data_IF_703434980968
#
_entry.id   IF_703434980968
#
_cell.length_a   1.000
_cell.length_b   1.000
_cell.length_c   1.000
_cell.angle_alpha   90.00
_cell.angle_beta   90.00
_cell.angle_gamma   90.00
#
_symmetry.space_group_name_H-M   'P 1'
#
loop_
_entity.id
_entity.type
_entity.pdbx_description
1 polymer ?
#
# COMPACT_ATOMS: atom_id res chain seq x y z
N UNK A 1 -36.20 30.04 -29.31
CA UNK A 1 -35.71 28.55 -28.54
C UNK A 1 -34.83 28.95 -27.55
N UNK A 2 -35.31 29.78 -26.16
CA UNK A 2 -33.87 30.10 -25.43
C UNK A 2 -33.13 29.00 -24.95
N UNK A 3 -32.21 28.65 -25.16
CA UNK A 3 -31.33 27.59 -24.20
C UNK A 3 -31.66 27.86 -22.88
N UNK A 4 -32.19 26.83 -22.03
CA UNK A 4 -32.33 26.73 -20.58
C UNK A 4 -30.64 26.77 -20.14
N UNK A 5 -30.26 28.07 -19.16
CA UNK A 5 -29.03 28.30 -18.72
C UNK A 5 -28.73 26.78 -18.18
N UNK A 6 -28.04 26.02 -18.66
CA UNK A 6 -27.43 24.92 -17.76
C UNK A 6 -27.28 25.33 -16.51
N UNK A 7 -27.55 24.81 -15.65
CA UNK A 7 -27.24 25.17 -14.07
C UNK A 7 -25.39 25.01 -14.13
N UNK A 8 -25.17 26.16 -13.57
CA UNK A 8 -23.51 26.07 -13.35
C UNK A 8 -23.24 24.44 -12.46
N UNK A 9 -22.04 23.77 -12.90
CA UNK A 9 -22.20 22.46 -11.81
C UNK A 9 -21.10 23.10 -10.28
N UNK A 10 -21.35 22.43 -9.79
CA UNK A 10 -21.18 22.40 -8.13
C UNK A 10 -20.50 21.49 -7.28
N UNK A 11 -19.12 21.79 -7.24
CA UNK A 11 -18.21 21.12 -6.55
C UNK A 11 -17.92 21.54 -5.36
N UNK A 12 -18.72 20.37 -4.28
CA UNK A 12 -18.41 20.61 -2.53
C UNK A 12 -17.33 19.87 -2.40
N UNK A 13 -16.53 20.49 -1.15
CA UNK A 13 -15.62 20.16 -0.41
C UNK A 13 -15.56 19.85 0.93
N UNK A 14 -15.24 19.15 1.77
CA UNK A 14 -15.25 18.86 3.14
C UNK A 14 -14.83 17.63 3.51
N UNK A 15 -13.92 17.71 4.48
CA UNK A 15 -13.75 19.06 5.34
C UNK A 15 -13.26 19.81 5.10
N UNK A 16 -13.50 21.50 5.02
CA UNK A 16 -12.67 22.44 4.14
C UNK A 16 -11.39 22.52 4.41
N UNK A 17 -10.83 22.76 3.47
CA UNK A 17 -9.26 23.13 3.06
C UNK A 17 -8.84 24.51 3.78
N UNK A 18 -7.81 24.59 3.55
CA UNK A 18 -6.93 26.46 3.51
C UNK A 18 -7.28 26.97 2.16
N UNK A 19 -7.63 28.86 2.28
CA UNK A 19 -7.20 29.32 1.06
C UNK A 19 -6.37 29.29 0.26
N UNK A 20 -5.21 29.25 0.00
CA UNK A 20 -4.14 28.83 -1.06
C UNK A 20 -4.61 27.54 -1.92
N UNK A 21 -4.99 26.44 -0.84
CA UNK A 21 -5.80 25.64 -2.16
C UNK A 21 -6.98 25.53 -2.43
N UNK A 22 -8.02 26.13 -1.62
CA UNK A 22 -9.22 26.38 -2.10
C UNK A 22 -8.80 27.10 -3.70
N UNK A 23 -8.06 28.39 -3.76
CA UNK A 23 -7.89 29.20 -4.61
C UNK A 23 -7.64 28.61 -6.44
N UNK A 24 -6.57 27.54 -6.20
CA UNK A 24 -6.29 26.53 -6.72
C UNK A 24 -7.42 25.60 -7.21
N UNK A 25 -7.73 25.04 -6.42
CA UNK A 25 -9.19 23.91 -6.88
C UNK A 25 -10.80 24.79 -7.70
N UNK A 26 -10.89 26.40 -6.83
CA UNK A 26 -11.43 27.20 -7.93
C UNK A 26 -11.03 27.33 -9.26
N UNK A 27 -9.01 27.82 -9.40
CA UNK A 27 -9.13 28.18 -10.49
C UNK A 27 -9.48 26.72 -11.67
N UNK A 28 -8.94 25.60 -11.12
CA UNK A 28 -9.04 24.13 -11.52
C UNK A 28 -10.24 24.16 -12.11
N UNK A 29 -11.45 24.25 -11.58
CA UNK A 29 -12.89 23.84 -11.59
C UNK A 29 -13.30 24.97 -12.53
N UNK A 30 -12.90 25.45 -13.71
CA UNK A 30 -13.29 26.90 -14.28
C UNK A 30 -14.97 26.26 -14.55
N UNK A 31 -16.22 27.43 -14.53
CA UNK A 31 -17.50 27.13 -14.97
C UNK A 31 -17.88 26.93 -13.75
N UNK A 32 -17.69 26.12 -12.97
CA UNK A 32 -18.09 25.15 -11.75
C UNK A 32 -18.08 26.07 -10.71
N UNK A 33 -19.35 25.82 -9.68
CA UNK A 33 -19.34 26.77 -8.36
C UNK A 33 -18.65 25.81 -7.53
N UNK A 34 -17.74 26.46 -6.39
CA UNK A 34 -16.77 25.73 -5.57
C UNK A 34 -17.50 25.86 -4.06
N UNK A 35 -17.99 25.08 -3.38
CA UNK A 35 -18.32 25.36 -1.72
C UNK A 35 -17.55 24.62 -0.81
N UNK A 36 -16.54 25.72 0.17
CA UNK A 36 -15.77 25.00 1.06
C UNK A 36 -16.70 25.15 2.39
N UNK A 37 -17.31 23.47 2.81
CA UNK A 37 -17.92 23.33 3.96
C UNK A 37 -16.78 22.99 5.01
N UNK A 38 -17.10 24.33 6.48
CA UNK A 38 -15.93 24.30 7.37
C UNK A 38 -16.72 23.44 8.62
N UNK A 39 -18.10 22.47 8.20
CA UNK A 39 -18.81 21.92 9.39
C UNK A 39 -19.62 20.71 8.59
N UNK A 40 -20.28 20.08 8.91
CA UNK A 40 -21.15 18.83 8.36
C UNK A 40 -22.38 19.00 8.35
N UNK A 41 -23.06 20.28 9.23
CA UNK A 41 -24.24 21.05 8.63
C UNK A 41 -24.05 21.43 7.48
N UNK A 42 -22.87 22.42 6.94
CA UNK A 42 -22.85 23.35 5.84
C UNK A 42 -22.74 22.26 4.62
N UNK A 43 -22.16 21.01 5.09
CA UNK A 43 -21.95 19.79 3.74
C UNK A 43 -23.26 19.33 3.60
N UNK A 44 -23.50 19.11 4.63
CA UNK A 44 -25.36 18.80 4.50
C UNK A 44 -26.29 19.37 3.71
N UNK A 45 -26.52 20.77 3.63
CA UNK A 45 -27.39 21.82 2.99
C UNK A 45 -26.49 21.54 1.99
N UNK A 46 -25.16 21.99 1.89
CA UNK A 46 -24.08 22.10 0.26
C UNK A 46 -24.57 20.81 -0.40
N UNK A 47 -24.89 19.63 -0.05
CA UNK A 47 -24.58 18.53 -0.93
C UNK A 47 -25.91 18.27 -1.86
N UNK A 48 -26.66 18.64 -1.77
CA UNK A 48 -28.34 18.47 -1.93
C UNK A 48 -28.19 18.64 -3.13
N UNK A 49 -27.42 20.00 -4.19
CA UNK A 49 -27.19 20.07 -5.52
C UNK A 49 -25.91 20.55 -6.12
N UNK A 50 -25.05 19.63 -5.56
CA UNK A 50 -24.01 19.02 -5.76
C UNK A 50 -23.51 17.99 -6.85
N UNK A 51 -22.95 18.73 -7.55
CA UNK A 51 -22.50 17.68 -8.63
C UNK A 51 -21.22 17.17 -8.97
N UNK A 52 -20.37 17.44 -7.56
CA UNK A 52 -19.10 16.51 -7.52
C UNK A 52 -19.12 17.00 -6.21
N UNK A 53 -18.65 15.98 -5.08
CA UNK A 53 -17.79 16.16 -4.18
C UNK A 53 -16.36 15.41 -3.29
N UNK A 54 -15.66 16.66 -3.29
CA UNK A 54 -14.64 15.63 -2.04
C UNK A 54 -14.48 15.83 -1.19
N UNK A 55 -14.39 14.54 -0.73
CA UNK A 55 -14.10 14.63 1.43
C UNK A 55 -14.84 12.89 1.20
N UNK A 56 -14.83 12.11 2.51
CA UNK A 56 -15.27 11.07 2.90
C UNK A 56 -16.86 11.18 2.92
N UNK A 57 -17.19 11.11 2.22
CA UNK A 57 -18.75 10.87 1.13
C UNK A 57 -19.89 9.77 2.41
N UNK A 58 -20.49 10.16 3.04
CA UNK A 58 -21.14 9.17 4.31
C UNK A 58 -22.60 8.53 3.42
N UNK A 59 -23.02 7.96 4.52
CA UNK A 59 -24.91 7.64 3.62
C UNK A 59 -25.44 8.46 4.01
N UNK A 60 -25.51 9.70 5.21
CA UNK A 60 -26.28 10.56 5.35
C UNK A 60 -26.07 12.43 4.08
N UNK A 61 -24.87 12.22 4.07
CA UNK A 61 -24.54 12.83 2.64
C UNK A 61 -24.71 12.47 0.88
N UNK A 62 -24.79 10.70 0.95
CA UNK A 62 -25.42 10.55 -0.21
C UNK A 62 -26.53 10.73 -0.22
N UNK A 63 -27.23 10.16 0.57
CA UNK A 63 -28.69 10.23 1.16
C UNK A 63 -29.81 11.69 1.10
N UNK A 64 -28.92 12.66 0.35
CA UNK A 64 -29.21 14.14 0.93
C UNK A 64 -28.73 14.32 -1.02
N UNK A 65 -27.79 13.91 -1.10
CA UNK A 65 -27.21 14.15 -2.60
C UNK A 65 -28.56 14.09 -3.76
N UNK A 66 -28.85 15.00 -4.75
CA UNK A 66 -30.15 14.65 -5.43
C UNK A 66 -29.12 15.27 -7.19
N UNK A 67 -28.28 15.49 -7.14
CA UNK A 67 -27.65 15.38 -8.39
C UNK A 67 -26.12 14.93 -8.92
N UNK A 68 -25.43 13.98 -7.78
CA UNK A 68 -24.52 13.68 -7.71
C UNK A 68 -23.94 13.09 -8.81
N UNK A 69 -22.97 13.02 -9.74
CA UNK A 69 -22.38 12.98 -10.81
C UNK A 69 -20.79 12.06 -10.00
N UNK A 70 -20.01 13.11 -9.36
CA UNK A 70 -19.24 12.47 -9.03
C UNK A 70 -18.25 12.82 -7.94
N UNK A 71 -17.56 11.71 -7.40
CA UNK A 71 -17.14 11.43 -5.96
C UNK A 71 -15.60 11.29 -5.75
N UNK A 72 -14.71 12.61 -4.87
CA UNK A 72 -13.51 12.30 -5.23
C UNK A 72 -12.92 11.97 -3.57
N UNK A 73 -12.31 10.33 -3.20
CA UNK A 73 -11.83 9.60 -2.06
C UNK A 73 -10.52 10.83 -1.77
N UNK A 74 -10.52 10.93 -0.75
CA UNK A 74 -8.97 12.05 -0.24
C UNK A 74 -8.23 10.37 0.22
N UNK A 75 -8.42 9.61 -0.64
CA UNK A 75 -7.87 8.20 0.18
C UNK A 75 -7.22 7.22 -0.86
N UNK A 76 -6.38 6.46 -1.05
CA UNK A 76 -6.05 5.31 -1.79
C UNK A 76 -6.74 4.66 -1.77
N UNK A 77 -7.12 3.76 -0.80
CA UNK A 77 -7.93 2.93 0.12
C UNK A 77 -9.19 2.97 0.41
N UNK A 78 -10.43 1.96 -0.08
CA UNK A 78 -11.68 2.33 0.26
C UNK A 78 -12.51 1.18 1.11
N UNK A 79 -11.55 0.61 2.27
CA UNK A 79 -12.39 -0.16 2.94
C UNK A 79 -13.47 0.51 4.13
N UNK A 80 -12.74 1.88 3.94
CA UNK A 80 -13.54 2.89 5.09
C UNK A 80 -14.44 3.40 4.70
N UNK A 81 -14.72 3.47 3.46
CA UNK A 81 -15.50 4.91 2.18
C UNK A 81 -16.59 4.31 1.36
N UNK A 82 -16.09 2.67 0.90
CA UNK A 82 -17.12 2.00 0.69
C UNK A 82 -18.67 1.45 1.64
N UNK A 83 -19.51 1.57 0.85
CA UNK A 83 -21.25 0.83 1.67
C UNK A 83 -22.57 0.27 0.86
N UNK A 84 -22.95 -0.19 1.41
CA UNK A 84 -24.10 -0.86 -0.34
C UNK A 84 -24.74 0.35 -1.41
N UNK A 85 -25.69 1.51 -0.59
CA UNK A 85 -25.83 2.53 -1.57
C UNK A 85 -24.87 3.03 -2.01
N UNK A 86 -23.47 3.24 -1.89
CA UNK A 86 -22.18 4.35 -2.85
C UNK A 86 -21.83 3.17 -4.02
N UNK A 87 -22.36 1.53 -3.66
CA UNK A 87 -21.59 0.60 -4.47
C UNK A 87 -22.74 0.95 -5.58
N UNK A 88 -24.00 0.70 -5.39
CA UNK A 88 -24.65 0.80 -6.50
C UNK A 88 -25.32 2.19 -6.57
N UNK A 89 -24.94 3.57 -6.15
CA UNK A 89 -24.83 4.94 -6.56
C UNK A 89 -24.76 4.66 -8.50
N UNK A 90 -25.09 5.46 -8.89
CA UNK A 90 -24.03 5.66 -10.62
C UNK A 90 -23.72 6.66 -10.50
N UNK A 91 -23.00 7.67 -9.34
CA UNK A 91 -21.95 8.19 -9.43
C UNK A 91 -20.63 7.76 -9.49
N UNK A 92 -19.94 8.45 -10.39
CA UNK A 92 -18.47 7.70 -10.40
C UNK A 92 -17.61 8.11 -8.93
N UNK A 93 -16.89 6.91 -8.76
CA UNK A 93 -15.69 7.03 -7.41
C UNK A 93 -14.28 6.92 -8.11
N UNK A 94 -13.95 8.16 -7.66
CA UNK A 94 -12.25 8.49 -7.92
C UNK A 94 -11.30 8.78 -6.63
N UNK A 95 -10.37 7.80 -6.60
CA UNK A 95 -9.31 7.67 -5.05
C UNK A 95 -7.95 8.25 -5.39
N UNK A 96 -7.03 8.33 -4.90
CA UNK A 96 -5.78 8.66 -4.59
C UNK A 96 -4.77 7.83 -4.60
N UNK A 97 -5.15 6.40 -5.76
CA UNK A 97 -3.91 5.37 -6.18
C UNK A 97 -2.80 6.05 -6.88
N UNK A 98 -1.83 5.61 -6.70
CA UNK A 98 -0.90 5.51 -7.69
C UNK A 98 0.15 6.75 -7.07
N UNK A 99 0.09 7.51 -6.14
CA UNK A 99 0.73 8.87 -5.42
C UNK A 99 1.94 8.08 -4.70
N UNK A 100 1.60 7.32 -3.71
CA UNK A 100 2.22 6.35 -2.68
C UNK A 100 3.69 5.42 -3.53
N UNK A 101 3.34 5.14 -4.56
CA UNK A 101 3.75 3.25 -4.99
C UNK A 101 5.53 3.73 -5.23
N UNK A 102 6.13 4.46 -5.36
CA UNK A 102 7.37 4.78 -5.28
C UNK A 102 8.03 5.14 -3.85
N UNK A 103 7.30 5.81 -2.81
CA UNK A 103 7.78 5.61 -1.37
C UNK A 103 7.82 4.64 -1.05
N UNK A 104 6.74 4.09 -1.02
CA UNK A 104 6.15 2.75 -0.24
C UNK A 104 6.90 1.68 -0.68
N UNK A 105 7.43 1.75 -2.03
CA UNK A 105 8.79 0.56 -2.44
C UNK A 105 9.90 0.71 -1.95
N UNK A 106 10.40 2.19 -1.88
CA UNK A 106 11.40 2.38 -1.12
C UNK A 106 11.44 1.49 0.06
N UNK A 107 10.28 1.68 1.04
CA UNK A 107 9.97 1.07 2.21
C UNK A 107 10.01 -0.09 2.67
N UNK A 108 9.95 -0.88 1.38
CA UNK A 108 10.07 -2.61 1.04
C UNK A 108 11.75 -2.85 0.94
N UNK A 109 12.10 -2.17 0.00
CA UNK A 109 13.57 -2.63 -0.21
C UNK A 109 14.27 -2.07 1.00
N UNK A 110 13.77 -0.70 2.05
CA UNK A 110 14.18 -1.00 3.22
C UNK A 110 14.31 -2.29 3.76
N UNK A 111 13.06 -2.92 4.58
CA UNK A 111 13.09 -3.93 5.15
C UNK A 111 13.92 -5.59 3.93
N UNK A 112 13.65 -5.05 2.81
CA UNK A 112 14.89 -6.59 2.00
C UNK A 112 16.03 -6.26 2.31
N UNK A 113 16.44 -4.83 2.46
CA UNK A 113 18.25 -4.91 3.23
C UNK A 113 18.28 -4.67 4.17
N UNK A 114 17.39 -4.34 5.40
CA UNK A 114 17.50 -4.72 6.44
C UNK A 114 17.11 -6.48 6.72
N UNK A 115 16.56 -7.47 6.73
CA UNK A 115 16.93 -8.68 6.39
C UNK A 115 17.82 -9.36 5.81
N UNK A 116 18.07 -8.86 4.65
CA UNK A 116 19.44 -9.49 3.83
C UNK A 116 20.77 -9.12 4.37
N UNK A 117 20.73 -8.53 4.79
CA UNK A 117 22.21 -7.97 5.59
C UNK A 117 22.37 -7.78 7.08
N UNK A 118 21.23 -8.54 7.76
CA UNK A 118 20.93 -8.47 9.14
C UNK A 118 21.66 -6.81 10.21
N UNK A 119 21.09 -6.21 9.37
CA UNK A 119 20.67 -5.05 9.70
C UNK A 119 20.55 -4.44 11.09
N UNK A 120 19.00 -5.17 11.54
CA UNK A 120 18.06 -4.89 12.72
C UNK A 120 18.76 -5.74 13.53
N UNK A 121 19.87 -6.69 13.06
CA UNK A 121 20.12 -7.46 14.28
C UNK A 121 21.65 -6.37 14.91
N UNK A 122 22.24 -6.33 13.81
CA UNK A 122 23.94 -4.96 14.00
C UNK A 122 23.48 -4.15 14.90
N UNK A 123 21.90 -3.51 14.56
CA UNK A 123 20.87 -2.18 15.22
C UNK A 123 21.25 -2.26 16.56
N UNK A 124 20.77 -3.62 17.03
CA UNK A 124 20.74 -4.21 18.62
C UNK A 124 21.68 -4.30 19.19
N UNK A 125 23.03 -4.73 18.60
CA UNK A 125 24.48 -5.22 18.81
C UNK A 125 25.10 -4.04 19.09
N UNK A 126 24.75 -2.85 18.30
CA UNK A 126 25.12 -1.73 18.24
C UNK A 126 24.97 -0.46 19.57
N UNK A 127 23.65 -1.14 20.49
CA UNK A 127 23.19 0.04 21.27
C UNK A 127 24.17 -0.85 22.67
N UNK A 128 23.97 -1.91 22.68
CA UNK A 128 24.83 -3.26 23.20
C UNK A 128 26.47 -2.74 23.56
N UNK A 129 26.90 -1.80 22.70
CA UNK A 129 28.25 -1.69 22.32
C UNK A 129 29.11 -3.00 22.29
N UNK A 130 28.69 -4.34 21.37
CA UNK A 130 28.55 -5.55 21.30
C UNK A 130 29.51 -5.31 19.44
N UNK A 131 30.90 -5.91 19.83
CA UNK A 131 31.06 -6.52 18.01
C UNK A 131 30.99 -8.23 18.28
N UNK A 132 29.60 -8.52 17.20
CA UNK A 132 29.60 -9.59 17.52
C UNK A 132 28.80 -10.36 15.78
N UNK A 133 29.42 -10.42 14.47
CA UNK A 133 29.48 -10.63 13.55
C UNK A 133 28.42 -12.24 13.57
N UNK A 134 26.96 -11.83 12.69
CA UNK A 134 26.13 -12.81 12.70
C UNK A 134 26.47 -14.05 11.67
N UNK A 135 27.02 -15.23 12.17
CA UNK A 135 27.81 -16.26 11.61
C UNK A 135 29.20 -16.42 12.69
N UNK A 136 29.57 -15.75 13.62
CA UNK A 136 30.21 -15.78 14.40
C UNK A 136 31.90 -15.13 14.43
N UNK A 137 32.67 -14.79 14.87
CA UNK A 137 33.74 -13.88 14.53
C UNK A 137 34.74 -14.65 14.07
N UNK A 138 35.20 -15.90 14.89
CA UNK A 138 35.77 -17.05 14.74
C UNK A 138 35.39 -17.54 12.97
N UNK A 139 34.45 -17.65 12.78
CA UNK A 139 34.31 -18.03 11.02
C UNK A 139 34.15 -17.08 10.04
N UNK A 140 34.89 -16.37 10.40
CA UNK A 140 35.67 -15.17 9.43
C UNK A 140 36.02 -15.41 8.29
N UNK A 141 35.81 -15.48 6.86
CA UNK A 141 36.63 -15.89 5.71
C UNK A 141 37.55 -14.91 6.13
N UNK A 142 38.97 -16.03 6.36
CA UNK A 142 40.08 -15.09 5.15
C UNK A 142 40.53 -15.77 3.99
N UNK A 143 41.04 -14.50 3.08
CA UNK A 143 41.81 -16.01 1.96
C UNK A 143 42.62 -16.52 2.35
N UNK A 144 43.23 -16.57 3.45
CA UNK A 144 43.92 -17.39 3.78
C UNK A 144 43.12 -18.21 3.86
N UNK A 145 42.00 -18.91 3.53
CA UNK A 145 41.44 -19.72 3.70
C UNK A 145 41.20 -20.70 2.35
N UNK A 146 41.68 -19.71 1.44
CA UNK A 146 41.77 -20.74 0.38
C UNK A 146 40.68 -20.39 -0.34
N UNK A 147 40.55 -20.32 -1.89
CA UNK A 147 39.60 -20.04 -2.91
C UNK A 147 38.42 -21.21 -2.54
N UNK A 148 37.30 -20.01 -2.81
CA UNK A 148 35.83 -20.83 -2.39
C UNK A 148 35.40 -20.89 -1.32
N UNK A 149 36.28 -20.66 -0.39
CA UNK A 149 35.57 -21.16 1.30
C UNK A 149 34.80 -19.83 1.03
N UNK A 150 33.48 -20.42 1.59
CA UNK A 150 32.32 -20.11 2.58
C UNK A 150 32.09 -19.94 4.14
N UNK A 151 32.35 -18.60 4.72
CA UNK A 151 32.25 -19.36 6.01
C UNK A 151 30.47 -18.80 6.60
N UNK A 152 30.82 -19.37 7.72
CA UNK A 152 29.42 -19.06 8.60
C UNK A 152 28.40 -17.77 8.67
N UNK A 153 29.80 -16.62 8.44
CA UNK A 153 29.39 -15.15 8.14
C UNK A 153 28.53 -15.05 6.54
N UNK A 154 29.63 -15.46 5.70
CA UNK A 154 28.94 -15.78 4.44
C UNK A 154 27.85 -15.89 4.04
N UNK A 155 27.88 -17.16 4.44
CA UNK A 155 25.80 -18.16 4.60
C UNK A 155 25.10 -17.41 5.42
N UNK A 156 25.47 -16.42 6.09
CA UNK A 156 24.05 -15.54 7.05
C UNK A 156 23.98 -14.32 6.46
N UNK A 157 24.42 -14.05 5.48
CA UNK A 157 23.91 -12.62 4.81
C UNK A 157 23.65 -12.90 3.23
N UNK A 158 22.32 -12.32 2.76
CA UNK A 158 22.11 -12.68 1.63
C UNK A 158 22.50 -12.29 0.55
N UNK A 159 23.43 -12.84 -0.75
CA UNK A 159 23.02 -11.37 -1.92
C UNK A 159 21.39 -11.44 -2.58
N UNK A 160 21.40 -10.40 -2.67
CA UNK A 160 19.75 -9.77 -3.44
C UNK A 160 20.03 -10.67 -4.78
N UNK A 161 20.36 -10.70 -5.42
CA UNK A 161 20.55 -11.46 -6.91
C UNK A 161 20.49 -12.82 -7.21
N UNK A 162 20.34 -13.65 -5.90
CA UNK A 162 20.31 -14.84 -5.81
C UNK A 162 19.20 -15.28 -5.12
N UNK A 163 18.18 -13.90 -4.73
CA UNK A 163 16.97 -14.40 -4.00
C UNK A 163 15.72 -13.94 -4.92
N UNK A 164 14.67 -14.26 -4.66
CA UNK A 164 13.62 -14.52 -5.34
C UNK A 164 12.27 -13.32 -4.44
N UNK A 165 12.14 -12.83 -5.21
CA UNK A 165 10.83 -11.54 -4.34
C UNK A 165 9.68 -11.82 -5.09
N UNK A 166 8.87 -12.38 -4.18
CA UNK A 166 7.40 -12.70 -4.66
C UNK A 166 6.60 -11.30 -4.24
N UNK A 167 5.34 -10.90 -4.93
CA UNK A 167 4.76 -9.86 -4.58
C UNK A 167 3.30 -10.14 -5.20
N UNK A 168 2.79 -10.17 -3.89
CA UNK A 168 0.85 -10.79 -3.91
C UNK A 168 -0.01 -9.08 -3.99
N UNK A 169 -0.31 -9.11 -5.31
CA UNK A 169 -1.19 -7.73 -5.57
C UNK A 169 0.11 -6.66 -6.37
N UNK A 170 0.13 -7.05 -7.95
CA UNK A 170 0.97 -5.72 -8.63
C UNK A 170 0.00 -4.97 -9.20
N UNK A 171 -0.42 -4.70 -8.42
CA UNK A 171 -1.15 -2.69 -8.89
C UNK A 171 0.49 -1.94 -9.04
N UNK A 172 -0.53 -0.63 -8.84
CA UNK A 172 0.81 0.22 -8.95
C UNK A 172 1.74 0.41 -7.96
N UNK A 173 1.55 -0.06 -6.74
CA UNK A 173 2.84 -0.29 -5.71
C UNK A 173 3.59 -1.75 -5.90
N UNK A 174 2.60 -2.74 -6.10
CA UNK A 174 3.05 -3.61 -6.51
C UNK A 174 4.34 -3.63 -7.85
N UNK A 175 3.92 -2.91 -8.71
CA UNK A 175 4.82 -2.90 -10.05
C UNK A 175 6.18 -1.85 -9.65
N UNK A 176 5.88 -0.98 -8.57
CA UNK A 176 7.18 -0.05 -8.11
C UNK A 176 8.47 -0.94 -7.48
N UNK A 177 7.53 -1.99 -6.27
CA UNK A 177 8.22 -3.11 -5.80
C UNK A 177 8.95 -3.67 -6.68
N UNK A 178 8.35 -4.43 -7.89
CA UNK A 178 8.97 -5.39 -8.77
C UNK A 178 10.06 -4.70 -9.80
N UNK A 179 10.29 -3.19 -10.09
CA UNK A 179 11.17 -2.68 -10.60
C UNK A 179 12.51 -1.75 -9.92
N UNK A 180 12.00 -1.66 -8.40
CA UNK A 180 13.19 -1.49 -7.74
C UNK A 180 13.96 -3.44 -7.38
N UNK A 181 13.41 -3.85 -7.00
CA UNK A 181 13.75 -5.52 -6.55
C UNK A 181 14.56 -5.67 -7.79
N UNK A 182 14.08 -5.92 -8.81
CA UNK A 182 14.63 -6.03 -10.34
C UNK A 182 15.95 -5.14 -10.31
N UNK A 183 16.27 -3.79 -10.10
CA UNK A 183 17.85 -3.18 -10.01
C UNK A 183 18.55 -4.01 -9.12
N UNK A 184 18.25 -4.55 -8.16
CA UNK A 184 18.92 -5.76 -7.63
C UNK A 184 19.22 -6.83 -7.92
N UNK A 185 18.94 -7.26 -9.29
CA UNK A 185 19.35 -8.23 -9.91
C UNK A 185 17.97 -9.49 -9.29
N UNK A 186 17.37 -8.92 -8.53
CA UNK A 186 16.40 -9.83 -8.05
C UNK A 186 15.58 -11.26 -8.90
N UNK A 187 15.48 -12.23 -8.81
CA UNK A 187 13.83 -12.80 -9.53
C UNK A 187 12.66 -12.35 -9.24
N UNK A 188 12.02 -12.20 -9.86
CA UNK A 188 10.76 -11.26 -9.12
C UNK A 188 9.50 -12.43 -9.88
N UNK A 189 8.41 -12.67 -8.94
CA UNK A 189 7.30 -13.70 -8.86
C UNK A 189 6.17 -12.56 -8.70
N UNK A 190 4.86 -12.53 -9.43
CA UNK A 190 3.60 -11.75 -9.40
C UNK A 190 2.29 -12.51 -9.20
N UNK A 191 1.69 -12.38 -8.33
CA UNK A 191 0.28 -13.16 -8.13
C UNK A 191 -0.48 -11.81 -8.62
N UNK A 192 -1.93 -11.52 -8.92
CA UNK A 192 -2.82 -10.45 -8.65
C UNK A 192 -4.26 -11.13 -10.06
N UNK A 193 -5.36 -10.18 -9.64
CA UNK A 193 -6.72 -10.80 -10.24
C UNK A 193 -6.51 -10.37 -11.82
N UNK A 194 -5.66 -8.95 -11.91
CA UNK A 194 -6.13 -8.66 -12.91
C UNK A 194 -4.89 -7.89 -13.93
N UNK A 195 -3.61 -7.76 -13.30
CA UNK A 195 -2.75 -7.56 -13.97
C UNK A 195 -1.71 -8.90 -14.29
N UNK A 196 -1.22 -8.52 -15.31
CA UNK A 196 -0.65 -9.78 -15.94
C UNK A 196 1.02 -9.92 -16.63
N UNK A 197 1.32 -8.65 -16.64
CA UNK A 197 2.92 -8.19 -16.68
C UNK A 197 3.11 -6.87 -15.95
N UNK A 198 4.65 -6.91 -16.11
CA UNK A 198 4.88 -5.73 -15.58
C UNK A 198 6.56 -5.29 -16.92
N UNK A 199 5.70 -4.68 -17.84
CA UNK A 199 6.58 -3.82 -18.59
C UNK A 199 7.82 -4.40 -18.64
N UNK A 200 8.60 -4.85 -19.41
CA UNK A 200 10.74 -5.14 -19.19
C UNK A 200 11.08 -5.74 -17.76
N UNK A 201 10.16 -6.07 -17.03
CA UNK A 201 10.53 -6.67 -15.81
C UNK A 201 9.84 -8.04 -15.25
N UNK A 202 8.71 -8.08 -15.44
CA UNK A 202 7.94 -9.21 -15.17
C UNK A 202 7.11 -10.05 -16.36
N UNK A 203 7.47 -10.69 -17.19
CA UNK A 203 6.70 -11.44 -18.22
C UNK A 203 5.46 -11.87 -18.02
N UNK A 204 5.28 -12.53 -16.93
CA UNK A 204 3.94 -13.75 -16.20
C UNK A 204 3.69 -13.01 -14.73
N UNK A 205 2.70 -12.21 -14.70
CA UNK A 205 1.97 -12.06 -13.41
C UNK A 205 0.74 -12.99 -13.58
N UNK A 206 0.77 -14.31 -12.22
CA UNK A 206 -0.11 -15.47 -12.57
C UNK A 206 -1.29 -15.17 -11.81
N UNK A 207 -2.02 -15.64 -12.04
CA UNK A 207 -3.70 -15.26 -11.45
C UNK A 207 -3.26 -15.97 -9.70
N UNK A 208 -4.42 -15.53 -8.88
CA UNK A 208 -4.41 -15.48 -7.04
C UNK A 208 -4.35 -17.14 -7.06
N UNK A 209 -4.77 -17.93 -7.93
CA UNK A 209 -4.52 -19.39 -7.17
C UNK A 209 -3.39 -19.99 -7.54
N UNK A 210 -2.10 -19.14 -7.89
CA UNK A 210 -1.15 -19.63 -8.04
C UNK A 210 -0.23 -19.23 -7.06
N UNK A 211 -1.04 -18.57 -5.48
CA UNK A 211 -0.31 -18.02 -4.18
C UNK A 211 0.66 -19.39 -3.82
N UNK A 212 -0.03 -20.92 -3.89
CA UNK A 212 0.97 -21.33 -3.02
C UNK A 212 2.45 -21.69 -4.12
N UNK A 213 2.60 -21.62 -5.39
CA UNK A 213 3.30 -22.15 -5.31
C UNK A 213 4.69 -20.26 -5.81
N UNK A 214 3.90 -19.00 -5.54
CA UNK A 214 4.92 -17.74 -5.18
C UNK A 214 5.25 -18.03 -4.00
N UNK A 215 4.61 -18.38 -3.08
CA UNK A 215 5.02 -19.00 -1.73
C UNK A 215 6.34 -19.93 -1.63
N UNK A 216 6.21 -21.00 -2.06
CA UNK A 216 6.62 -21.88 -2.21
C UNK A 216 8.36 -21.60 -3.12
N UNK A 217 8.51 -20.49 -3.87
CA UNK A 217 9.53 -19.97 -4.80
C UNK A 217 10.31 -18.89 -4.12
N UNK A 218 9.61 -18.07 -3.10
CA UNK A 218 10.22 -16.99 -2.80
C UNK A 218 10.95 -16.86 -1.34
N UNK A 219 12.12 -16.18 -1.51
CA UNK A 219 12.58 -15.65 -0.26
C UNK A 219 12.35 -14.60 0.78
N UNK A 220 11.64 -13.81 0.02
CA UNK A 220 11.06 -12.21 0.17
C UNK A 220 9.46 -12.68 -0.20
N UNK A 221 8.47 -12.15 0.53
CA UNK A 221 6.94 -12.38 0.03
C UNK A 221 6.36 -10.72 0.67
N UNK A 222 6.02 -10.23 -0.51
CA UNK A 222 5.44 -8.94 -0.06
C UNK A 222 4.07 -8.87 -0.61
N UNK A 223 3.20 -8.48 0.28
CA UNK A 223 2.04 -7.82 0.23
C UNK A 223 1.60 -6.84 0.18
N UNK A 224 1.24 -6.48 -1.17
CA UNK A 224 0.32 -5.31 -1.70
C UNK A 224 -0.35 -4.90 -2.33
N UNK A 225 -1.83 -5.94 -1.71
CA UNK A 225 -2.35 -5.90 -2.25
C UNK A 225 -4.00 -5.17 -1.29
N UNK A 226 -4.53 -4.83 -2.05
CA UNK A 226 -5.91 -3.78 -1.14
C UNK A 226 -6.64 -4.92 0.25
N UNK A 227 -7.09 -4.76 1.71
CA UNK A 227 -8.30 -4.46 1.57
C UNK A 227 -9.45 -5.52 1.09
N UNK A 228 -9.86 -6.35 1.02
CA UNK A 228 -11.33 -7.02 0.26
C UNK A 228 -11.37 -8.22 1.16
N UNK A 229 -13.05 -8.20 0.55
CA UNK A 229 -13.50 -9.50 1.11
C UNK A 229 -12.70 -10.77 0.66
N UNK A 230 -11.42 -11.10 -0.54
CA UNK A 230 -10.75 -11.86 -0.87
C UNK A 230 -9.93 -11.84 -0.11
N UNK A 231 -9.58 -11.00 0.23
CA UNK A 231 -7.88 -10.46 1.00
C UNK A 231 -8.00 -10.75 1.87
N UNK A 232 -9.51 -10.40 2.46
CA UNK A 232 -9.40 -10.93 4.42
C UNK A 232 -8.59 -11.99 4.88
N UNK A 233 -7.95 -12.00 5.78
CA UNK A 233 -6.94 -12.99 6.11
C UNK A 233 -6.89 -13.67 5.43
N UNK A 234 -6.12 -13.42 4.25
CA UNK A 234 -5.55 -14.59 2.78
C UNK A 234 -4.44 -15.15 3.39
N UNK A 235 -3.46 -14.19 4.27
CA UNK A 235 -2.30 -15.25 5.39
C UNK A 235 -2.74 -15.74 6.09
N UNK A 236 -2.84 -17.20 6.55
CA UNK A 236 -2.85 -18.37 7.83
C UNK A 236 -1.89 -18.86 8.22
N UNK A 237 -2.01 -19.67 8.90
CA UNK A 237 -1.24 -20.88 9.72
C UNK A 237 -0.80 -21.59 8.12
N UNK A 238 -1.74 -21.88 7.35
CA UNK A 238 -1.34 -22.91 6.15
C UNK A 238 -0.45 -21.34 4.85
N UNK A 239 -0.64 -20.60 4.83
CA UNK A 239 0.37 -19.87 3.69
C UNK A 239 1.51 -19.90 4.47
N UNK A 240 1.94 -19.67 5.88
CA UNK A 240 3.00 -19.67 6.18
C UNK A 240 3.84 -20.85 6.34
N UNK A 241 3.01 -22.21 6.11
CA UNK A 241 3.68 -23.64 6.09
C UNK A 241 3.73 -23.82 4.44
N UNK A 242 3.77 -22.67 3.52
CA UNK A 242 3.75 -22.92 2.44
C UNK A 242 4.62 -22.59 1.83
N UNK A 243 5.35 -21.35 2.60
CA UNK A 243 6.56 -20.44 2.72
C UNK A 243 7.63 -21.60 2.88
N UNK A 244 8.88 -20.49 2.29
CA UNK A 244 10.24 -21.78 2.59
C UNK A 244 11.10 -21.05 4.63
N UNK A 245 11.26 -21.66 5.08
CA UNK A 245 11.75 -21.58 6.32
C UNK A 245 12.53 -20.36 6.87
N UNK A 246 13.20 -20.15 5.69
CA UNK A 246 14.37 -19.14 5.29
C UNK A 246 13.74 -17.47 5.14
N UNK A 247 12.57 -17.75 4.27
CA UNK A 247 11.56 -16.75 3.92
C UNK A 247 11.08 -15.99 4.78
N UNK A 248 11.31 -14.61 4.11
CA UNK A 248 10.84 -13.21 4.97
C UNK A 248 9.09 -12.79 4.72
N UNK A 249 8.34 -12.44 5.24
CA UNK A 249 7.05 -11.91 5.44
C UNK A 249 7.35 -10.45 5.31
N UNK A 250 6.85 -9.80 4.20
CA UNK A 250 6.95 -7.95 4.05
C UNK A 250 5.41 -7.62 4.31
N UNK A 251 4.35 -6.87 4.77
CA UNK A 251 3.16 -6.56 4.95
C UNK A 251 3.07 -5.23 5.14
N UNK A 252 2.91 -4.15 3.42
CA UNK A 252 2.85 -2.73 3.16
C UNK A 252 1.39 -2.36 2.82
N UNK A 253 0.18 -3.42 2.91
CA UNK A 253 -1.43 -3.81 2.37
C UNK A 253 -1.67 -3.29 3.50
N UNK A 254 -2.73 -4.01 4.32
CA UNK A 254 -3.59 -3.53 5.45
C UNK A 254 -3.27 -5.14 6.03
N UNK A 255 -3.63 -5.00 7.62
CA UNK A 255 -3.36 -5.44 8.93
C UNK A 255 -3.83 -6.79 8.41
N UNK A 256 -5.20 -6.62 8.15
CA UNK A 256 -6.27 -7.73 8.41
C UNK A 256 -6.13 -8.57 7.25
N UNK A 257 -5.20 -8.56 5.85
CA UNK A 257 -4.80 -9.01 5.09
C UNK A 257 -3.85 -10.71 5.65
N UNK A 258 -3.36 -10.77 6.87
CA UNK A 258 -2.61 -11.50 7.86
C UNK A 258 -3.38 -11.88 9.42
N UNK A 259 -3.25 -12.97 9.26
CA UNK A 259 -4.41 -13.68 10.68
C UNK A 259 -2.91 -12.87 11.40
N UNK A 260 -2.92 -12.62 12.66
CA UNK A 260 -1.84 -11.99 13.48
C UNK A 260 -1.72 -12.69 14.23
N UNK A 261 -2.29 -13.89 14.76
CA UNK A 261 -2.13 -14.89 15.49
C UNK A 261 -1.20 -15.91 14.95
N UNK A 262 -1.89 -16.32 13.90
CA UNK A 262 -1.23 -17.14 13.20
C UNK A 262 0.34 -16.85 12.91
N UNK A 263 0.43 -15.84 12.36
CA UNK A 263 1.99 -14.87 12.06
C UNK A 263 2.72 -15.28 13.61
N UNK A 264 2.22 -14.68 14.15
CA UNK A 264 3.42 -14.99 15.73
C UNK A 264 3.44 -16.52 15.90
N UNK A 265 2.74 -17.10 16.14
CA UNK A 265 3.02 -18.33 16.42
C UNK A 265 4.03 -19.38 15.10
N UNK A 266 3.84 -18.47 13.78
CA UNK A 266 4.97 -18.94 12.50
C UNK A 266 6.28 -18.62 12.92
N UNK A 267 6.63 -17.44 13.01
CA UNK A 267 7.62 -16.68 13.63
C UNK A 267 8.54 -17.34 14.83
N UNK A 268 7.61 -17.51 15.79
CA UNK A 268 7.99 -18.26 17.52
C UNK A 268 8.47 -19.55 16.97
N UNK A 269 7.83 -20.08 16.09
CA UNK A 269 8.22 -21.72 16.00
C UNK A 269 9.28 -21.85 14.61
N UNK A 270 10.06 -20.57 14.01
CA UNK A 270 10.32 -20.22 12.90
C UNK A 270 10.18 -21.67 11.76
N UNK A 271 8.87 -21.40 11.72
CA UNK A 271 8.33 -21.88 10.08
C UNK A 271 8.42 -20.72 9.04
N UNK A 272 9.00 -19.50 9.25
CA UNK A 272 9.67 -18.28 8.32
C UNK A 272 10.52 -17.55 9.34
N UNK A 273 11.55 -17.17 8.55
CA UNK A 273 12.37 -16.63 9.22
C UNK A 273 12.39 -15.28 9.91
N UNK A 274 11.41 -14.48 9.00
CA UNK A 274 11.04 -13.19 9.91
C UNK A 274 10.10 -12.42 9.24
N UNK A 275 9.86 -10.76 9.50
CA UNK A 275 8.72 -10.57 9.03
C UNK A 275 8.87 -8.92 9.40
N UNK A 276 8.65 -8.29 8.03
CA UNK A 276 8.57 -6.49 7.89
C UNK A 276 7.29 -5.75 8.07
N UNK A 277 7.12 -5.20 8.77
CA UNK A 277 5.20 -4.80 9.29
C UNK A 277 5.03 -3.23 9.43
N UNK A 278 4.58 -3.00 8.23
CA UNK A 278 4.06 -1.54 8.63
C UNK A 278 2.72 -1.54 8.88
N UNK A 279 1.89 -2.58 8.88
CA UNK A 279 0.48 -2.34 9.20
C UNK A 279 -0.08 -3.53 10.06
N UNK A 280 -1.08 -3.24 10.99
CA UNK A 280 -1.64 -4.54 11.84
C UNK A 280 -2.71 -4.54 11.48
N UNK A 281 -2.87 -5.40 12.24
CA UNK A 281 -5.14 -6.00 12.44
C UNK A 281 -5.39 -5.13 13.23
N UNK A 282 -4.71 -4.77 14.52
CA UNK A 282 -5.52 -3.77 15.25
C UNK A 282 -4.28 -2.53 15.44
N UNK A 283 -4.37 -1.07 15.12
CA UNK A 283 -3.56 -0.23 14.86
C UNK A 283 -3.99 0.93 15.96
N UNK A 284 -3.16 1.60 16.38
CA UNK A 284 -1.70 1.44 17.29
C UNK A 284 -1.88 -0.48 17.92
N UNK A 285 -0.48 -1.31 17.50
CA UNK A 285 -0.21 -2.44 17.90
C UNK A 285 -0.20 -2.12 19.61
N UNK A 286 -0.91 -3.22 20.04
CA UNK A 286 -1.11 -3.48 21.74
C UNK A 286 0.19 -3.58 22.03
N UNK A 287 0.85 -2.50 23.34
CA UNK A 287 1.97 -2.37 23.87
C UNK A 287 3.00 -4.01 24.51
N UNK A 288 1.64 -4.76 24.50
CA UNK A 288 2.07 -6.19 25.29
C UNK A 288 2.01 -7.04 24.39
N UNK A 289 2.35 -7.07 22.89
CA UNK A 289 2.04 -8.08 21.89
C UNK A 289 3.62 -8.52 21.97
N UNK A 290 3.64 -9.72 21.56
CA UNK A 290 4.71 -10.38 21.58
C UNK A 290 5.74 -10.21 20.36
N UNK A 291 5.45 -9.19 19.28
CA UNK A 291 6.12 -8.87 18.45
C UNK A 291 7.13 -8.13 18.52
N UNK A 292 6.83 -7.27 19.54
CA UNK A 292 7.75 -6.04 19.88
C UNK A 292 9.06 -6.74 20.34
N UNK A 293 8.80 -7.93 20.97
CA UNK A 293 9.89 -8.47 21.91
C UNK A 293 10.76 -9.35 20.36
N UNK A 294 10.38 -9.80 19.30
CA UNK A 294 10.98 -10.55 18.71
C UNK A 294 12.07 -9.77 17.42
N UNK A 295 13.28 -10.41 17.65
CA UNK A 295 14.65 -10.12 17.28
C UNK A 295 14.48 -10.23 15.78
N UNK A 296 13.53 -10.90 14.61
CA UNK A 296 13.41 -11.16 14.04
C UNK A 296 12.28 -10.94 12.64
N UNK A 297 12.14 -9.59 13.73
CA UNK A 297 10.21 -8.83 13.30
C UNK A 297 11.13 -7.13 13.60
N UNK A 298 10.67 -6.47 11.97
CA UNK A 298 10.67 -5.11 12.11
C UNK A 298 9.90 -4.45 12.05
N UNK A 299 9.18 -3.37 12.52
CA UNK A 299 7.92 -2.98 12.95
C UNK A 299 8.38 -1.52 12.64
N UNK A 300 7.16 -0.95 11.86
CA UNK A 300 7.33 0.90 11.15
C UNK A 300 5.71 0.82 11.53
N UNK A 301 5.09 2.17 12.21
CA UNK A 301 4.34 2.42 12.39
C UNK A 301 3.08 3.16 11.52
N UNK A 302 2.61 2.49 10.44
CA UNK A 302 1.95 2.58 9.34
C UNK A 302 2.47 4.26 8.72
N UNK A 303 3.31 4.09 8.16
CA UNK A 303 4.64 5.44 7.60
C UNK A 303 4.98 4.69 6.25
N UNK A 304 5.04 3.74 5.73
CA UNK A 304 5.71 3.40 4.74
C UNK A 304 5.31 4.41 3.54
N UNK A 305 3.97 5.11 3.50
CA UNK A 305 3.49 6.40 2.88
C UNK A 305 3.86 7.36 2.92
N UNK A 306 4.77 7.68 3.89
CA UNK A 306 5.12 9.02 4.16
C UNK A 306 6.69 9.80 3.39
N UNK A 307 6.08 11.34 2.88
CA UNK A 307 6.89 12.06 2.29
C UNK A 307 6.90 12.93 1.75
N UNK A 308 7.63 14.51 2.51
CA UNK A 308 7.02 15.43 1.67
C UNK A 308 6.05 15.85 0.40
N UNK A 309 6.28 15.21 -0.44
CA UNK A 309 6.13 14.77 -1.85
C UNK A 309 4.71 14.31 -2.12
N UNK A 310 4.15 13.72 -1.03
CA UNK A 310 2.46 13.04 -1.16
C UNK A 310 1.52 14.27 -1.26
N UNK A 311 1.98 15.41 -0.33
CA UNK A 311 0.76 16.46 0.02
C UNK A 311 0.69 17.19 -1.77
N UNK A 312 1.42 17.25 -2.40
CA UNK A 312 1.95 18.02 -3.80
C UNK A 312 1.49 17.26 -4.90
N UNK A 313 1.34 16.11 -4.67
CA UNK A 313 0.91 14.86 -5.38
C UNK A 313 -0.52 14.90 -5.49
N UNK A 314 -1.04 14.62 -3.89
CA UNK A 314 -1.96 14.68 -3.78
C UNK A 314 -3.10 15.61 -4.01
N UNK A 315 -2.82 16.98 -3.92
CA UNK A 315 -3.19 18.31 -4.64
C UNK A 315 -3.40 18.38 -5.90
N UNK A 316 -2.19 17.90 -6.73
CA UNK A 316 -2.01 17.76 -8.24
C UNK A 316 -3.20 16.70 -9.03
N UNK A 317 -3.22 15.76 -8.25
CA UNK A 317 -4.42 14.70 -8.79
C UNK A 317 -6.02 15.10 -8.32
N UNK A 318 -6.32 15.93 -7.21
CA UNK A 318 -7.35 16.64 -6.92
C UNK A 318 -7.39 17.73 -8.19
N UNK A 319 -6.93 18.86 -8.83
CA UNK A 319 -6.72 19.59 -9.88
C UNK A 319 -6.98 19.03 -11.27
N UNK A 320 -6.50 17.93 -11.15
CA UNK A 320 -6.47 17.26 -12.47
C UNK A 320 -7.66 16.85 -12.81
N UNK A 321 -8.67 16.29 -11.46
CA UNK A 321 -10.01 15.50 -11.39
C UNK A 321 -11.18 16.19 -11.87
N UNK A 322 -10.51 17.29 -11.11
CA UNK A 322 -11.47 18.66 -11.29
C UNK A 322 -11.67 19.26 -12.58
N UNK A 323 -10.49 19.31 -13.12
CA UNK A 323 -10.40 20.16 -14.35
C UNK A 323 -11.09 19.17 -15.14
N UNK A 324 -11.04 17.85 -15.26
CA UNK A 324 -11.55 16.35 -16.26
C UNK A 324 -12.96 16.34 -15.90
N UNK A 325 -13.77 16.91 -14.74
CA UNK A 325 -14.95 16.91 -14.95
C UNK A 325 -15.57 17.86 -14.64
N UNK A 326 -14.42 19.01 -14.49
CA UNK A 326 -15.57 20.44 -15.60
C UNK A 326 -15.13 20.52 -17.20
N UNK A 327 -14.73 19.95 -17.86
CA UNK A 327 -14.51 19.51 -18.90
C UNK A 327 -15.76 18.26 -19.36
N UNK A 328 -16.23 17.65 -18.66
CA UNK A 328 -16.67 16.58 -19.12
C UNK A 328 -16.32 15.30 -19.10
N UNK A 329 -15.10 15.40 -18.44
CA UNK A 329 -13.76 14.27 -18.85
C UNK A 329 -13.97 13.00 -17.61
N UNK A 330 -13.79 11.91 -18.06
CA UNK A 330 -13.35 10.97 -16.78
C UNK A 330 -12.14 11.16 -16.02
N UNK A 331 -12.14 10.99 -14.33
CA UNK A 331 -11.19 11.75 -13.77
C UNK A 331 -10.10 10.27 -13.94
N UNK A 332 -9.17 10.72 -13.83
CA UNK A 332 -8.12 9.69 -14.13
C UNK A 332 -7.80 8.37 -12.96
N UNK A 333 -8.14 8.39 -12.08
CA UNK A 333 -8.29 7.57 -11.13
C UNK A 333 -9.64 6.80 -10.39
N UNK A 334 -10.12 6.34 -11.44
CA UNK A 334 -11.55 6.07 -11.49
C UNK A 334 -11.55 4.35 -10.68
N UNK A 335 -12.57 4.24 -9.76
CA UNK A 335 -12.73 2.88 -9.25
C UNK A 335 -13.55 1.85 -9.45
N UNK A 336 -13.47 0.90 -9.61
CA UNK A 336 -14.51 -0.26 -10.01
C UNK A 336 -15.11 -0.45 -8.41
N UNK A 337 -16.45 0.26 -7.78
CA UNK A 337 -16.79 -0.05 -6.35
C UNK A 337 -17.16 -1.22 -6.55
N UNK A 338 -17.68 -1.97 -6.74
CA UNK A 338 -17.93 -3.63 -7.27
C UNK A 338 -16.66 -4.12 -6.43
N UNK A 339 -15.27 -3.74 -6.90
CA UNK A 339 -14.06 -4.64 -6.48
C UNK A 339 -13.19 -3.80 -5.57
N UNK A 340 -13.54 -2.70 -5.30
CA UNK A 340 -13.00 -1.76 -4.55
C UNK A 340 -11.68 -1.19 -4.81
N UNK A 341 -11.22 -1.20 -5.94
CA UNK A 341 -9.92 -0.86 -6.44
C UNK A 341 -10.24 -0.38 -8.13
#
# INVERSE_FOLDING_TARGET
MSANPESQKKLLIFPAIDEPRLKQVREAASGMSVVNAPDAATALRGIVDADAFFGKITPELLAAATRLEWVQSPTASLEHYLFPELIEHPCQLSNMRGLFSDVIADHVMGFVLCFARNLHRYLRLQQQARWAPVGGEDERSTFAAGPAFVSAIDRRHLHLADCTLGVVGVGNIGAEICRRAAAFGMTIRGVDPVCRSVPGIVDDVRPTDRLPELLAESDFVVIAAPHTPATFKLFRAEQFRQMKPTAYLINIGRGVIVDLADLTAALESGEIAGAGLDVFETEPLPADHPLWGMENVIITPHVAAASPRIAERHLATLLENVRRFAAGQDPVTLVDKRRWF
#
